data_IF_676612154052
#
_entry.id   IF_676612154052
#
_cell.length_a   1.000
_cell.length_b   1.000
_cell.length_c   1.000
_cell.angle_alpha   90.00
_cell.angle_beta   90.00
_cell.angle_gamma   90.00
#
_symmetry.space_group_name_H-M   'P 1'
#
loop_
_entity.id
_entity.type
_entity.pdbx_description
1 polymer ?
#
# COMPACT_ATOMS: atom_id res chain seq x y z
N UNK A 1 -13.27 -9.82 -6.89
CA UNK A 1 -11.77 -8.60 -6.32
C UNK A 1 -12.23 -7.94 -8.01
N UNK A 2 -12.43 -6.51 -7.71
CA UNK A 2 -13.14 -5.30 -8.93
C UNK A 2 -11.77 -5.38 -9.90
N UNK A 3 -12.16 -4.70 -10.84
CA UNK A 3 -10.96 -3.94 -11.64
C UNK A 3 -10.19 -3.08 -10.78
N UNK A 4 -10.19 -2.53 -10.32
CA UNK A 4 -9.84 -1.17 -9.60
C UNK A 4 -8.98 -2.35 -8.63
N UNK A 5 -9.57 -3.28 -8.27
CA UNK A 5 -8.66 -4.01 -7.10
C UNK A 5 -7.49 -4.60 -7.71
N UNK A 6 -7.69 -4.94 -8.85
CA UNK A 6 -7.08 -6.05 -9.79
C UNK A 6 -5.83 -4.88 -9.96
N UNK A 7 -6.05 -3.69 -10.31
CA UNK A 7 -5.17 -2.71 -10.65
C UNK A 7 -3.92 -2.42 -9.26
N UNK A 8 -4.91 -2.14 -8.03
CA UNK A 8 -4.05 -2.05 -6.88
C UNK A 8 -2.87 -2.85 -6.42
N UNK A 9 -3.80 -4.28 -6.72
CA UNK A 9 -2.69 -4.95 -6.67
C UNK A 9 -1.78 -5.32 -7.23
N UNK A 10 -1.65 -5.06 -8.60
CA UNK A 10 -0.57 -4.94 -9.75
C UNK A 10 0.30 -3.82 -9.19
N UNK A 11 0.08 -2.55 -8.93
CA UNK A 11 0.89 -2.04 -8.76
C UNK A 11 1.45 -2.35 -7.04
N UNK A 12 0.83 -2.66 -5.89
CA UNK A 12 1.57 -3.48 -4.80
C UNK A 12 2.99 -4.33 -5.48
N UNK A 13 2.72 -5.26 -6.20
CA UNK A 13 3.03 -5.90 -6.78
C UNK A 13 4.91 -5.73 -7.63
N UNK A 14 4.10 -4.58 -7.94
CA UNK A 14 5.45 -3.99 -8.74
C UNK A 14 6.46 -3.69 -8.13
N UNK A 15 6.10 -2.55 -7.36
CA UNK A 15 6.78 -2.16 -5.94
C UNK A 15 7.40 -2.68 -5.39
N UNK A 16 6.90 -4.17 -5.01
CA UNK A 16 7.58 -5.15 -3.87
C UNK A 16 8.33 -6.14 -4.59
N UNK A 17 7.96 -6.29 -5.55
CA UNK A 17 9.46 -6.94 -7.08
C UNK A 17 10.52 -5.65 -7.73
N UNK A 18 10.65 -4.71 -7.06
CA UNK A 18 11.65 -3.43 -6.84
C UNK A 18 11.73 -3.13 -8.69
N UNK A 19 10.42 -3.24 -8.94
CA UNK A 19 10.15 -2.01 -9.92
C UNK A 19 9.99 -1.20 -10.50
N UNK A 20 9.14 -0.63 -9.48
CA UNK A 20 9.17 1.08 -9.34
C UNK A 20 9.53 1.47 -7.99
N UNK A 21 10.47 2.78 -8.06
CA UNK A 21 11.19 3.59 -6.74
C UNK A 21 9.27 3.84 -5.85
N UNK A 22 10.29 4.22 -4.80
CA UNK A 22 9.26 4.40 -3.81
C UNK A 22 8.18 5.60 -3.76
N UNK A 23 8.41 6.77 -4.22
CA UNK A 23 8.08 7.84 -4.64
C UNK A 23 6.99 7.57 -6.03
N UNK A 24 7.48 7.05 -6.67
CA UNK A 24 6.50 6.64 -7.84
C UNK A 24 5.24 6.26 -7.49
N UNK A 25 5.32 5.12 -7.10
CA UNK A 25 4.39 3.98 -6.59
C UNK A 25 3.90 4.54 -5.70
N UNK A 26 4.07 5.07 -4.35
CA UNK A 26 3.48 5.95 -3.36
C UNK A 26 2.69 7.21 -3.80
N UNK A 27 2.86 8.09 -5.03
CA UNK A 27 2.40 9.40 -5.28
C UNK A 27 1.04 8.50 -6.48
N UNK A 28 1.22 7.23 -7.58
CA UNK A 28 0.47 6.85 -8.40
C UNK A 28 -0.83 5.91 -7.37
N UNK A 29 -0.56 5.11 -6.54
CA UNK A 29 -1.11 4.46 -5.13
C UNK A 29 -2.46 5.29 -4.85
N UNK A 30 -1.82 6.71 -4.01
CA UNK A 30 -2.30 7.36 -3.52
C UNK A 30 -3.36 8.13 -4.16
N UNK A 31 -2.93 8.37 -5.83
CA UNK A 31 -3.72 9.11 -6.71
C UNK A 31 -4.90 8.06 -6.97
N UNK A 32 -4.74 7.24 -7.39
CA UNK A 32 -5.39 6.39 -7.70
C UNK A 32 -6.68 5.88 -6.68
N UNK A 33 -6.37 5.77 -5.29
CA UNK A 33 -6.83 5.32 -4.32
C UNK A 33 -8.17 6.42 -3.85
N UNK A 34 -7.51 8.03 -3.83
CA UNK A 34 -8.24 9.00 -3.79
C UNK A 34 -9.42 9.12 -4.85
N UNK A 35 -9.22 8.92 -6.07
CA UNK A 35 -10.50 8.97 -7.07
C UNK A 35 -11.44 7.84 -7.25
N UNK A 36 -11.39 7.00 -6.28
CA UNK A 36 -12.13 5.59 -6.45
C UNK A 36 -13.43 5.80 -5.81
N UNK A 37 -14.80 6.03 -6.37
CA UNK A 37 -15.86 5.81 -5.82
C UNK A 37 -15.87 4.71 -4.38
N UNK A 38 -17.09 5.44 -3.39
CA UNK A 38 -17.45 4.49 -2.25
C UNK A 38 -17.56 3.05 -2.47
N UNK A 39 -18.43 2.98 -3.52
CA UNK A 39 -19.07 1.86 -3.41
C UNK A 39 -18.41 0.96 -4.74
N UNK A 40 -17.64 1.05 -5.23
CA UNK A 40 -16.06 0.48 -5.89
C UNK A 40 -15.89 -0.87 -5.72
N UNK A 41 -16.15 -1.39 -4.04
CA UNK A 41 -15.47 -2.24 -3.72
C UNK A 41 -16.94 -3.06 -2.53
N UNK A 42 -16.73 -4.35 -2.44
CA UNK A 42 -17.40 -4.62 -1.58
C UNK A 42 -17.00 -4.39 0.43
N UNK A 43 -17.55 -4.05 1.08
CA UNK A 43 -17.06 -3.54 2.31
C UNK A 43 -15.78 -3.83 2.73
N UNK A 44 -15.55 -5.70 2.93
CA UNK A 44 -14.81 -6.49 3.18
C UNK A 44 -13.14 -5.94 2.45
N UNK A 45 -13.37 -6.14 1.59
CA UNK A 45 -12.55 -5.68 0.21
C UNK A 45 -11.80 -4.09 0.36
N UNK A 46 -12.83 -3.33 0.39
CA UNK A 46 -12.61 -1.68 1.00
C UNK A 46 -11.81 -1.41 2.18
N UNK A 47 -12.03 -2.46 3.21
CA UNK A 47 -11.64 -2.33 4.68
C UNK A 47 -10.32 -2.77 4.38
N UNK A 48 -9.65 -3.83 3.78
CA UNK A 48 -8.36 -4.34 3.54
C UNK A 48 -7.48 -3.23 2.50
N UNK A 49 -8.07 -2.85 1.87
CA UNK A 49 -7.10 -1.75 0.85
C UNK A 49 -6.96 -0.33 1.70
N UNK A 50 -8.36 0.05 2.54
CA UNK A 50 -8.01 1.56 3.31
C UNK A 50 -7.07 0.99 4.40
N UNK A 51 -6.86 -0.18 5.17
CA UNK A 51 -5.76 -0.71 6.00
C UNK A 51 -4.30 -0.33 5.31
N UNK A 52 -4.08 -0.70 3.62
CA UNK A 52 -3.05 -1.24 3.51
C UNK A 52 -3.08 0.82 3.09
N UNK A 53 -3.50 1.60 2.45
CA UNK A 53 -3.26 3.12 2.22
C UNK A 53 -2.87 3.75 3.16
N UNK A 54 -3.67 3.53 4.52
CA UNK A 54 -3.09 4.29 5.82
C UNK A 54 -1.90 3.98 5.76
N UNK A 55 -1.06 2.29 5.86
CA UNK A 55 0.65 2.47 5.94
C UNK A 55 1.32 3.31 4.66
N UNK A 56 0.60 3.03 3.23
CA UNK A 56 1.14 3.96 2.49
C UNK A 56 1.10 5.49 2.79
N UNK A 57 0.24 5.93 3.36
CA UNK A 57 0.32 7.38 3.50
C UNK A 57 1.29 7.89 4.76
N UNK A 58 2.06 6.95 5.67
CA UNK A 58 2.33 6.78 6.82
C UNK A 58 3.76 6.39 6.81
N UNK A 59 4.11 6.44 5.59
CA UNK A 59 5.75 5.63 4.72
C UNK A 59 6.27 6.79 3.97
N UNK A 60 7.89 6.49 4.68
CA UNK A 60 8.87 7.25 3.57
C UNK A 60 10.14 6.61 3.65
N UNK A 61 10.67 6.73 2.64
CA UNK A 61 11.86 6.17 2.38
C UNK A 61 13.06 6.05 3.66
N UNK A 62 13.38 5.02 3.48
CA UNK A 62 14.66 4.98 4.46
C UNK A 62 16.10 5.81 4.44
N UNK A 63 16.70 6.56 5.33
CA UNK A 63 16.39 6.11 7.09
C UNK A 63 15.10 6.44 7.11
N UNK A 64 14.11 6.71 8.54
CA UNK A 64 13.44 7.24 9.18
C UNK A 64 13.69 8.11 10.09
N UNK A 65 13.63 9.03 10.53
CA UNK A 65 13.98 9.54 11.81
C UNK A 65 13.18 9.16 13.20
N UNK A 66 14.38 8.94 14.08
CA UNK A 66 13.62 8.35 15.30
C UNK A 66 12.27 9.35 15.75
N UNK A 67 12.27 10.35 15.40
CA UNK A 67 10.69 11.67 16.25
C UNK A 67 9.63 11.31 14.98
N UNK A 68 9.60 10.61 13.59
CA UNK A 68 8.75 10.28 12.95
C UNK A 68 8.44 9.16 13.13
N UNK A 69 9.73 8.13 13.77
CA UNK A 69 9.36 6.47 13.51
C UNK A 69 7.91 6.70 15.18
N UNK A 70 8.09 7.56 16.15
CA UNK A 70 7.80 7.82 17.45
C UNK A 70 6.24 8.58 16.92
N UNK A 71 5.86 9.13 15.57
CA UNK A 71 4.57 9.85 15.48
C UNK A 71 3.85 8.34 14.65
N UNK A 72 4.66 6.99 14.31
CA UNK A 72 3.88 6.50 13.37
C UNK A 72 4.50 6.63 11.82
N UNK A 73 5.06 7.08 11.53
CA UNK A 73 6.16 6.69 10.38
C UNK A 73 6.72 5.75 10.07
N UNK A 74 6.53 5.11 8.76
CA UNK A 74 7.16 3.91 8.97
C UNK A 74 7.79 4.04 7.82
N UNK A 75 9.25 2.83 7.70
CA UNK A 75 10.25 3.11 6.50
C UNK A 75 9.65 2.10 5.27
N UNK A 76 10.05 2.56 3.89
CA UNK A 76 10.15 1.42 3.10
C UNK A 76 10.27 0.25 3.12
N UNK A 77 11.13 -0.66 4.00
CA UNK A 77 11.57 -1.79 4.33
C UNK A 77 10.43 -2.10 4.92
N UNK A 78 9.78 -1.24 6.11
CA UNK A 78 8.78 -1.83 6.64
C UNK A 78 7.39 -1.50 6.65
N UNK A 79 7.48 -0.56 5.41
CA UNK A 79 5.59 -0.77 4.25
C UNK A 79 6.08 -2.18 3.37
N UNK A 80 6.72 -2.53 3.26
CA UNK A 80 7.47 -3.75 2.05
C UNK A 80 7.09 -4.73 2.50
N UNK A 81 7.26 -5.02 4.29
CA UNK A 81 7.16 -6.38 4.91
C UNK A 81 5.81 -6.18 5.22
N UNK A 82 5.40 -4.81 5.77
CA UNK A 82 3.76 -5.32 6.14
C UNK A 82 2.80 -5.76 5.21
N UNK A 83 3.05 -5.29 3.47
CA UNK A 83 2.93 -5.73 2.51
C UNK A 83 2.90 -6.47 2.20
N UNK A 84 4.19 -7.49 1.89
CA UNK A 84 4.19 -8.92 2.10
C UNK A 84 2.95 -9.61 2.93
N UNK A 85 3.09 -9.65 4.17
CA UNK A 85 2.38 -10.50 5.09
C UNK A 85 0.77 -9.95 4.83
N UNK A 86 -0.08 -8.93 3.97
CA UNK A 86 -1.35 -8.53 4.02
C UNK A 86 -1.64 -9.78 3.53
N UNK A 87 -3.48 -10.22 3.77
CA UNK A 87 -3.95 -11.60 2.79
C UNK A 87 -4.19 -11.22 1.77
N UNK A 88 -4.11 -9.76 0.88
CA UNK A 88 -3.77 -9.41 -0.43
C UNK A 88 -3.03 -9.92 -1.11
N UNK A 89 -1.93 -9.87 -0.19
CA UNK A 89 -0.92 -10.31 -1.24
C UNK A 89 -0.02 -11.86 -0.41
N UNK A 90 -0.80 -11.79 0.51
CA UNK A 90 0.18 -13.54 0.53
C UNK A 90 -0.50 -14.82 0.29
N UNK A 91 0.37 -15.51 -0.49
CA UNK A 91 0.10 -16.20 -1.44
C UNK A 91 -0.22 -17.43 -0.38
N UNK A 92 -0.73 -18.07 -0.29
CA UNK A 92 -0.92 -19.48 0.51
C UNK A 92 -0.20 -20.33 -0.37
N UNK A 93 0.77 -20.75 -0.07
CA UNK A 93 1.54 -22.00 -0.40
C UNK A 93 0.74 -23.16 -1.01
#
# INVERSE_FOLDING_TARGET
MSRHGKELRRMVREFLAERESFWAFHEEFLARWTHLPKDVFAEAERAGWQEIYSWILTAIPDPVPVEDHARGVIGEAELRDRLRRHEFFATTS
#
